data_IF_144015547016
#
_entry.id   IF_144015547016
#
_cell.length_a   1.000
_cell.length_b   1.000
_cell.length_c   1.000
_cell.angle_alpha   90.00
_cell.angle_beta   90.00
_cell.angle_gamma   90.00
#
_symmetry.space_group_name_H-M   'P 1'
#
loop_
_entity.id
_entity.type
_entity.pdbx_description
1 polymer ?
#
# COMPACT_ATOMS: atom_id res chain seq x y z
N UNK A 1 22.88 35.35 11.33
CA UNK A 1 23.57 34.36 10.73
C UNK A 1 21.80 33.47 10.53
N UNK A 2 21.86 33.73 9.33
CA UNK A 2 20.24 33.14 9.18
C UNK A 2 20.36 31.63 9.32
N UNK A 3 19.23 30.96 10.26
CA UNK A 3 19.17 29.42 10.83
C UNK A 3 18.29 28.87 9.13
N UNK A 4 19.06 28.15 8.55
CA UNK A 4 18.56 27.31 7.06
C UNK A 4 18.10 26.42 7.65
N UNK A 5 17.62 25.82 8.97
CA UNK A 5 17.50 24.74 9.64
C UNK A 5 15.82 25.33 9.62
N UNK A 6 15.21 26.07 10.42
CA UNK A 6 13.90 26.49 10.90
C UNK A 6 13.42 26.36 10.17
N UNK A 7 13.15 26.96 8.28
CA UNK A 7 12.24 26.28 7.60
C UNK A 7 11.75 25.03 7.63
N UNK A 8 12.94 24.26 7.50
CA UNK A 8 12.84 22.78 7.40
C UNK A 8 12.02 21.53 8.55
N UNK A 9 12.18 22.73 9.69
CA UNK A 9 11.49 22.03 10.91
C UNK A 9 9.85 22.90 11.25
N UNK A 10 9.83 23.53 10.33
CA UNK A 10 7.94 24.07 10.43
C UNK A 10 7.56 23.26 9.19
N UNK A 11 8.24 22.73 8.19
CA UNK A 11 7.34 21.82 7.72
C UNK A 11 7.40 20.53 7.19
N UNK A 12 8.13 19.48 8.38
CA UNK A 12 8.44 18.66 8.92
C UNK A 12 7.25 17.65 9.36
N UNK A 13 6.21 18.72 10.52
CA UNK A 13 5.08 17.97 11.10
C UNK A 13 4.04 17.64 9.78
N UNK A 14 4.06 19.13 8.65
CA UNK A 14 3.24 18.53 7.51
C UNK A 14 3.21 17.41 6.71
N UNK A 15 4.68 17.24 6.34
CA UNK A 15 4.98 16.45 5.73
C UNK A 15 5.08 15.45 6.11
N UNK A 16 5.35 14.43 7.58
CA UNK A 16 5.09 13.87 8.29
C UNK A 16 3.47 13.22 8.45
N UNK A 17 2.65 14.52 8.36
CA UNK A 17 1.20 13.78 8.39
C UNK A 17 0.72 13.62 7.06
N UNK A 18 1.41 14.02 5.65
CA UNK A 18 0.94 13.76 5.07
C UNK A 18 2.07 12.57 4.26
N UNK A 19 2.73 11.81 4.50
CA UNK A 19 3.55 10.71 4.34
C UNK A 19 2.56 9.93 5.20
N UNK A 20 2.41 9.71 6.19
CA UNK A 20 1.48 8.95 6.88
C UNK A 20 0.50 8.57 6.77
N UNK A 21 -0.78 9.80 6.09
CA UNK A 21 -1.86 9.52 5.24
C UNK A 21 -1.91 9.23 4.33
N UNK A 22 -0.20 8.63 3.36
CA UNK A 22 -0.57 8.23 2.06
C UNK A 22 -0.09 6.83 2.25
N UNK A 23 0.78 6.53 2.88
CA UNK A 23 1.48 5.82 3.21
C UNK A 23 0.99 4.38 3.62
N UNK A 24 0.01 4.96 4.84
CA UNK A 24 -0.96 3.84 5.87
C UNK A 24 -1.31 2.92 4.82
N UNK A 25 -2.62 3.79 3.77
CA UNK A 25 -3.39 3.16 3.02
C UNK A 25 -2.73 2.18 1.81
N UNK A 26 -1.47 2.24 1.85
CA UNK A 26 -0.53 1.66 0.62
C UNK A 26 -0.04 0.39 1.54
N UNK A 27 0.38 0.79 2.95
CA UNK A 27 0.76 -0.77 3.68
C UNK A 27 -0.31 -1.54 3.63
N UNK A 28 -1.38 -1.17 4.34
CA UNK A 28 -3.23 -1.84 3.99
C UNK A 28 -3.22 -2.71 2.61
N UNK A 29 -3.13 -1.98 1.71
CA UNK A 29 -3.59 -2.63 0.48
C UNK A 29 -2.76 -3.91 0.25
N UNK A 30 -0.67 -3.69 0.73
CA UNK A 30 -0.36 -4.60 0.55
C UNK A 30 -0.50 -5.62 1.35
N UNK A 31 -1.25 -5.53 2.32
CA UNK A 31 -1.29 -6.76 3.60
C UNK A 31 -2.40 -7.47 2.99
N UNK A 32 -3.42 -6.18 2.36
CA UNK A 32 -4.84 -7.47 1.77
C UNK A 32 -4.25 -8.18 0.75
N UNK A 33 -3.32 -7.30 -0.10
CA UNK A 33 -3.36 -8.95 -1.47
C UNK A 33 -2.04 -9.83 -1.19
N UNK A 34 -1.51 -9.60 -0.32
CA UNK A 34 -0.79 -11.30 0.34
C UNK A 34 -1.72 -12.21 1.63
N UNK A 35 -2.59 -11.91 1.88
CA UNK A 35 -3.70 -12.52 2.96
C UNK A 35 -4.74 -12.59 2.00
N UNK A 36 -5.13 -14.07 2.31
CA UNK A 36 -6.37 -14.33 1.84
C UNK A 36 -7.65 -13.75 2.30
N UNK A 37 -8.62 -13.56 1.71
CA UNK A 37 -9.60 -12.50 2.44
C UNK A 37 -10.96 -13.62 1.99
N UNK A 38 -11.99 -13.60 2.59
CA UNK A 38 -13.28 -14.07 3.10
C UNK A 38 -13.94 -13.20 2.11
N UNK A 39 -15.13 -13.49 1.16
CA UNK A 39 -16.28 -12.82 0.86
C UNK A 39 -16.53 -11.70 1.62
N UNK A 40 -16.45 -11.99 3.10
CA UNK A 40 -17.14 -10.79 4.20
C UNK A 40 -16.08 -10.10 4.78
N UNK A 41 -14.94 -9.73 3.85
CA UNK A 41 -13.85 -9.17 3.83
C UNK A 41 -12.89 -8.83 5.26
N UNK A 42 -13.15 -10.37 5.81
CA UNK A 42 -12.14 -10.86 7.20
C UNK A 42 -10.72 -11.17 6.34
N UNK A 43 -9.75 -10.80 7.07
CA UNK A 43 -8.36 -11.10 6.71
C UNK A 43 -7.99 -12.44 7.09
N UNK A 44 -7.50 -13.23 6.49
CA UNK A 44 -7.14 -14.96 7.11
C UNK A 44 -5.66 -14.76 6.97
N UNK A 45 -5.05 -15.75 6.64
CA UNK A 45 -3.83 -15.83 7.40
C UNK A 45 -3.04 -15.48 5.81
N UNK A 46 -1.64 -15.33 6.05
CA UNK A 46 -0.63 -14.94 4.67
C UNK A 46 -0.74 -16.08 3.37
N UNK A 47 -1.03 -15.84 2.84
CA UNK A 47 -1.21 -16.69 1.19
C UNK A 47 -0.10 -16.82 0.61
N UNK A 48 1.07 -16.43 0.50
CA UNK A 48 2.13 -16.47 0.30
C UNK A 48 2.07 -15.96 -1.45
N UNK A 49 1.37 -15.03 -1.36
CA UNK A 49 1.16 -14.10 -2.35
C UNK A 49 0.36 -15.53 -4.10
N UNK A 50 -0.15 -16.03 -3.45
CA UNK A 50 -1.61 -17.02 -3.85
C UNK A 50 -2.52 -16.16 -4.70
N UNK A 51 -2.73 -15.17 -4.28
CA UNK A 51 -3.80 -13.76 -5.11
C UNK A 51 -2.87 -13.24 -6.34
N UNK A 52 -1.46 -12.91 -5.89
CA UNK A 52 -0.65 -12.77 -7.14
C UNK A 52 -0.66 -13.98 -8.41
N UNK A 53 -0.46 -15.05 -7.93
CA UNK A 53 -0.17 -16.12 -9.25
C UNK A 53 -1.05 -16.32 -9.59
N UNK A 54 -2.82 -16.42 -8.98
CA UNK A 54 -3.68 -16.39 -9.65
C UNK A 54 -4.31 -15.22 -11.01
N UNK A 55 -4.28 -14.00 -10.44
CA UNK A 55 -4.37 -13.29 -10.96
C UNK A 55 -3.44 -13.16 -12.38
N UNK A 56 -2.62 -13.35 -12.48
CA UNK A 56 -1.06 -13.30 -13.69
C UNK A 56 -1.47 -15.03 -14.37
N UNK A 57 -1.87 -15.96 -13.84
CA UNK A 57 -2.84 -16.99 -14.52
C UNK A 57 -4.21 -17.05 -15.32
N UNK A 58 -4.90 -15.74 -14.99
CA UNK A 58 -5.97 -15.77 -15.22
C UNK A 58 -5.45 -15.12 -16.72
N UNK A 59 -6.13 -15.67 -18.00
CA UNK A 59 -6.23 -15.12 -19.32
C UNK A 59 -6.99 -14.01 -19.46
N UNK A 60 -7.98 -13.46 -19.25
CA UNK A 60 -8.47 -12.45 -18.73
C UNK A 60 -8.44 -11.25 -18.57
N UNK A 61 -7.50 -11.46 -17.33
CA UNK A 61 -6.34 -10.14 -16.94
C UNK A 61 -5.33 -9.53 -17.56
N UNK A 62 -4.61 -10.98 -18.27
CA UNK A 62 -3.60 -11.01 -19.15
C UNK A 62 -4.12 -9.79 -20.46
N UNK A 63 -5.34 -10.40 -21.28
CA UNK A 63 -6.24 -9.82 -22.06
C UNK A 63 -6.38 -8.28 -21.77
N UNK A 64 -6.50 -7.93 -20.48
CA UNK A 64 -7.16 -6.47 -20.08
C UNK A 64 -5.14 -5.88 -20.60
N UNK A 65 -4.73 -5.88 -20.33
CA UNK A 65 -3.54 -5.60 -20.07
C UNK A 65 -2.93 -5.29 -21.44
N UNK A 66 -3.17 -5.95 -22.43
CA UNK A 66 -2.97 -5.65 -23.89
C UNK A 66 -3.95 -4.93 -24.91
#
# INVERSE_FOLDING_TARGET
MQSRTLPYLLILPSLLLAAVVIFWPVVHLIEIARHDVNSFGQLGDFNDGANFTGLFAAPDFLNSLC
#
